data_IF_284994013555
#
_entry.id   IF_284994013555
#
_cell.length_a   1.000
_cell.length_b   1.000
_cell.length_c   1.000
_cell.angle_alpha   90.00
_cell.angle_beta   90.00
_cell.angle_gamma   90.00
#
_symmetry.space_group_name_H-M   'P 1'
#
loop_
_entity.id
_entity.type
_entity.pdbx_description
1 polymer ?
#
# COMPACT_ATOMS: atom_id res chain seq x y z
N UNK A 1 4.26 -20.07 -0.60
CA UNK A 1 3.49 -18.97 0.52
C UNK A 1 3.10 -18.02 -0.10
N UNK A 2 1.94 -16.86 -0.61
CA UNK A 2 2.03 -16.09 -1.69
C UNK A 2 2.91 -15.06 -0.90
N UNK A 3 3.71 -14.34 -1.72
CA UNK A 3 5.36 -13.33 -1.10
C UNK A 3 4.41 -12.14 -1.17
N UNK A 4 4.21 -11.63 0.11
CA UNK A 4 3.97 -10.12 0.57
C UNK A 4 5.07 -9.15 0.40
N UNK A 5 5.45 -8.68 -1.28
CA UNK A 5 6.48 -7.81 -1.67
C UNK A 5 6.21 -6.11 -1.34
N UNK A 6 6.84 -5.50 -1.36
CA UNK A 6 6.97 -3.96 -1.48
C UNK A 6 7.07 -3.31 -2.82
N UNK A 7 6.17 -2.94 -3.34
CA UNK A 7 6.02 -1.96 -4.59
C UNK A 7 7.04 -0.59 -4.48
N UNK A 8 7.88 -0.93 -5.18
CA UNK A 8 9.32 0.23 -5.17
C UNK A 8 9.16 1.00 -6.75
N UNK A 9 8.25 0.46 -8.03
CA UNK A 9 8.82 1.21 -8.57
C UNK A 9 7.32 2.44 -9.01
N UNK A 10 7.62 3.63 -9.27
CA UNK A 10 6.82 4.26 -9.48
C UNK A 10 5.67 3.97 -10.77
N UNK A 11 5.49 3.35 -11.47
CA UNK A 11 4.73 2.62 -12.46
C UNK A 11 4.02 1.70 -11.81
N UNK A 12 4.14 0.76 -10.87
CA UNK A 12 3.12 0.19 -9.47
C UNK A 12 2.67 1.23 -9.13
N UNK A 13 2.59 1.88 -8.80
CA UNK A 13 2.21 3.00 -7.78
C UNK A 13 1.01 4.16 -9.05
N UNK A 14 1.59 4.42 -10.01
CA UNK A 14 0.63 4.64 -10.97
C UNK A 14 -0.27 3.75 -11.64
N UNK A 15 -0.11 3.06 -11.80
CA UNK A 15 -1.24 1.51 -12.13
C UNK A 15 -2.28 1.63 -10.89
N UNK A 16 -2.08 1.78 -9.51
CA UNK A 16 -3.03 1.47 -8.60
C UNK A 16 -3.62 2.46 -8.52
N UNK A 17 -3.27 3.81 -8.68
CA UNK A 17 -4.03 4.93 -8.87
C UNK A 17 -5.23 4.53 -10.10
N UNK A 18 -4.94 3.98 -11.04
CA UNK A 18 -6.36 3.73 -12.04
C UNK A 18 -6.76 2.58 -11.49
N UNK A 19 -6.81 1.67 -10.72
CA UNK A 19 -7.58 1.09 -10.34
C UNK A 19 -8.84 1.30 -9.02
N UNK A 20 -9.46 0.24 -8.11
CA UNK A 20 -9.55 0.50 -7.09
C UNK A 20 -9.71 1.78 -6.24
N UNK A 21 -10.61 2.39 -6.01
CA UNK A 21 -10.33 3.65 -5.07
C UNK A 21 -11.32 3.47 -3.90
N UNK A 22 -11.09 3.71 -2.73
CA UNK A 22 -11.60 3.22 -1.59
C UNK A 22 -11.07 4.68 -0.48
N UNK A 23 -11.85 5.84 -0.45
CA UNK A 23 -11.63 6.88 0.98
C UNK A 23 -11.87 6.14 2.05
N UNK A 24 -11.37 5.90 3.32
CA UNK A 24 -11.41 6.21 4.92
C UNK A 24 -11.06 7.34 5.82
N UNK A 25 -11.30 7.60 6.37
CA UNK A 25 -10.93 8.67 7.76
C UNK A 25 -9.05 8.10 7.77
N UNK A 26 -8.84 9.04 7.23
CA UNK A 26 -7.35 8.97 7.57
C UNK A 26 -6.01 8.81 6.42
N UNK A 27 -6.68 7.76 5.40
CA UNK A 27 -6.04 7.45 4.19
C UNK A 27 -6.97 7.15 3.07
N UNK A 28 -6.78 6.79 2.02
CA UNK A 28 -7.24 6.59 0.52
C UNK A 28 -6.52 4.93 0.59
N UNK A 29 -7.17 3.98 0.32
CA UNK A 29 -6.89 2.61 -0.48
C UNK A 29 -6.97 2.61 -1.95
N UNK A 30 -6.05 2.25 -2.33
CA UNK A 30 -5.60 2.06 -3.71
C UNK A 30 -5.31 0.46 -4.10
N UNK A 31 -6.50 -0.15 -4.98
CA UNK A 31 -6.14 -1.00 -5.62
C UNK A 31 -6.46 -1.97 -6.65
N UNK A 32 -5.20 -2.36 -7.32
CA UNK A 32 -5.50 -2.95 -8.95
C UNK A 32 -5.02 -4.76 -8.42
N UNK A 33 -5.99 -5.37 -9.69
CA UNK A 33 -5.11 -6.67 -10.03
C UNK A 33 -3.86 -6.70 -10.61
N UNK A 34 -2.73 -7.90 -9.94
CA UNK A 34 -1.90 -7.50 -10.54
C UNK A 34 -1.24 -8.60 -11.27
N UNK A 35 -2.11 -9.64 -11.89
CA UNK A 35 -1.95 -10.45 -12.76
C UNK A 35 -1.43 -11.93 -11.92
N UNK A 36 -1.58 -12.02 -10.81
CA UNK A 36 -0.94 -13.20 -9.69
C UNK A 36 0.22 -12.73 -9.25
N UNK A 37 0.59 -11.57 -9.56
CA UNK A 37 2.03 -11.12 -9.16
C UNK A 37 2.54 -11.12 -7.19
N UNK A 38 1.71 -12.19 -6.58
CA UNK A 38 1.37 -12.21 -5.43
C UNK A 38 0.71 -10.66 -4.96
N UNK A 39 0.67 -10.72 -3.30
CA UNK A 39 0.78 -9.48 -2.76
C UNK A 39 1.05 -8.32 -2.50
N UNK A 40 1.12 -7.43 -3.33
CA UNK A 40 2.34 -6.22 -3.45
C UNK A 40 1.47 -4.75 -2.49
N UNK A 41 2.63 -4.22 -1.72
CA UNK A 41 1.60 -2.80 -1.32
C UNK A 41 3.33 -2.08 -1.22
N UNK A 42 2.29 -0.39 -1.34
CA UNK A 42 3.35 0.54 -0.97
C UNK A 42 2.36 1.24 -0.65
N UNK A 43 2.98 2.39 0.08
CA UNK A 43 2.76 3.77 0.96
C UNK A 43 3.08 4.78 0.35
N UNK A 44 2.28 5.74 0.53
CA UNK A 44 2.87 7.41 0.25
C UNK A 44 2.06 7.79 0.92
N UNK A 45 2.94 9.11 1.80
CA UNK A 45 2.66 10.02 2.68
C UNK A 45 2.79 11.50 2.29
N UNK A 46 1.91 12.22 1.65
CA UNK A 46 1.93 13.50 1.49
C UNK A 46 2.70 14.78 1.92
N UNK A 47 3.48 15.31 1.22
CA UNK A 47 4.07 16.48 2.21
C UNK A 47 3.83 17.64 2.83
N UNK A 48 2.42 17.75 2.84
CA UNK A 48 1.26 18.54 4.03
C UNK A 48 1.11 17.66 5.53
N UNK A 49 1.71 16.60 5.37
CA UNK A 49 2.35 15.67 6.47
C UNK A 49 3.27 16.08 7.26
N UNK A 50 3.61 16.91 8.08
CA UNK A 50 4.78 17.30 9.07
C UNK A 50 5.40 17.07 8.46
N UNK A 51 6.73 17.27 9.37
CA UNK A 51 8.02 16.94 9.25
C UNK A 51 8.61 15.52 8.81
N UNK A 52 9.84 15.62 8.03
CA UNK A 52 10.32 14.40 7.89
C UNK A 52 10.26 13.00 8.68
N UNK A 53 10.04 13.51 9.94
CA UNK A 53 10.39 12.69 11.08
C UNK A 53 8.88 11.59 11.01
N UNK A 54 7.87 12.75 11.35
CA UNK A 54 6.48 12.28 11.57
C UNK A 54 5.77 11.81 10.03
N UNK A 55 6.17 11.89 9.04
CA UNK A 55 5.92 10.64 7.65
C UNK A 55 6.81 9.71 7.80
N UNK A 56 8.24 9.57 8.37
CA UNK A 56 8.64 8.29 8.50
C UNK A 56 8.14 7.90 9.68
N UNK A 57 7.67 8.11 10.61
CA UNK A 57 7.43 7.17 11.50
C UNK A 57 5.39 7.22 11.16
N UNK A 58 5.18 7.94 10.20
CA UNK A 58 3.48 6.59 9.69
C UNK A 58 4.01 6.21 8.73
N UNK A 59 4.99 6.10 7.99
CA UNK A 59 4.89 4.98 7.36
C UNK A 59 5.93 3.82 7.48
N UNK A 60 6.43 3.75 8.73
CA UNK A 60 7.07 2.67 9.86
C UNK A 60 5.76 1.90 10.42
N UNK A 61 4.72 2.44 11.14
CA UNK A 61 3.67 2.16 11.65
C UNK A 61 2.63 1.64 10.68
N UNK A 62 2.70 2.08 9.18
CA UNK A 62 1.70 1.54 8.20
C UNK A 62 2.23 0.33 8.04
N UNK A 63 3.92 -0.02 7.97
CA UNK A 63 4.41 -1.37 6.85
C UNK A 63 4.03 -2.34 8.24
N UNK A 64 4.07 -2.24 9.41
CA UNK A 64 3.85 -2.76 10.35
C UNK A 64 2.29 -3.73 10.35
N UNK A 65 1.51 -2.74 10.41
CA UNK A 65 -0.18 -2.72 10.26
C UNK A 65 -0.47 -3.59 8.98
N UNK A 66 0.45 -3.23 7.88
CA UNK A 66 0.11 -4.15 6.50
C UNK A 66 0.54 -5.24 6.47
N UNK A 67 1.70 -5.83 7.61
CA UNK A 67 2.31 -6.87 7.06
C UNK A 67 1.90 -8.14 8.28
N UNK A 68 1.14 -7.04 8.93
CA UNK A 68 -0.03 -8.79 9.95
C UNK A 68 -1.18 -8.75 8.95
N UNK A 69 -1.77 -7.67 8.37
CA UNK A 69 -2.96 -7.82 8.15
C UNK A 69 -3.01 -8.71 7.05
N UNK A 70 -2.18 -7.89 5.61
CA UNK A 70 -2.47 -8.37 4.39
C UNK A 70 -2.55 -10.11 4.09
N UNK A 71 -1.34 -10.41 4.68
CA UNK A 71 -1.35 -12.33 4.40
C UNK A 71 -2.88 -12.77 4.47
N UNK A 72 -3.61 -12.27 5.69
CA UNK A 72 -5.06 -13.08 5.69
C UNK A 72 -5.92 -12.46 5.26
N UNK A 73 -5.93 -10.73 5.25
CA UNK A 73 -7.09 -9.86 4.80
C UNK A 73 -7.25 -9.07 3.29
N UNK A 74 -5.83 -9.29 2.87
CA UNK A 74 -5.31 -9.01 1.64
C UNK A 74 -6.41 -9.65 0.22
N UNK A 75 -7.08 -8.68 -0.95
CA UNK A 75 -7.59 -9.08 -1.93
C UNK A 75 -6.62 -10.17 -2.53
N UNK A 76 -7.00 -10.89 -3.08
CA UNK A 76 -6.95 -12.39 -4.10
C UNK A 76 -6.35 -11.29 -5.52
N UNK A 77 -5.09 -12.13 -5.63
CA UNK A 77 -4.07 -11.30 -6.80
C UNK A 77 -4.74 -11.75 -8.53
N UNK A 78 -5.82 -12.19 -8.65
CA UNK A 78 -6.27 -12.61 -9.74
C UNK A 78 -6.81 -11.08 -10.70
#
# INVERSE_FOLDING_TARGET
>A
MPDLSVIRKRADFLAANRGLRVARPGFVLLARPNGGQGKRFGITVTKKIGNAVVRNRMKRRFRELLRAALPAAGLSSG
#
